data_IF_881971385305
#
_entry.id   IF_881971385305
#
_cell.length_a   1.000
_cell.length_b   1.000
_cell.length_c   1.000
_cell.angle_alpha   90.00
_cell.angle_beta   90.00
_cell.angle_gamma   90.00
#
_symmetry.space_group_name_H-M   'P 1'
#
loop_
_entity.id
_entity.type
_entity.pdbx_description
1 polymer ?
#
# COMPACT_ATOMS: atom_id res chain seq x y z
N UNK A 1 26.59 15.83 38.95
CA UNK A 1 26.33 16.88 37.81
C UNK A 1 26.38 17.42 37.17
N UNK A 2 26.79 17.89 35.51
CA UNK A 2 25.57 17.21 34.90
C UNK A 2 26.20 15.39 33.85
N UNK A 3 25.65 15.08 34.03
CA UNK A 3 25.34 13.88 33.08
C UNK A 3 25.27 14.11 31.44
N UNK A 4 25.95 14.07 30.88
CA UNK A 4 26.10 14.56 29.11
C UNK A 4 26.82 13.96 28.26
N UNK A 5 27.12 12.28 28.26
CA UNK A 5 28.26 11.98 27.29
C UNK A 5 27.54 10.34 26.53
N UNK A 6 26.46 10.77 26.59
CA UNK A 6 25.66 9.58 25.74
C UNK A 6 24.41 9.87 24.88
N UNK A 7 24.53 11.19 25.03
CA UNK A 7 23.81 12.16 23.87
C UNK A 7 24.42 11.63 22.33
N UNK A 8 24.24 10.86 21.32
CA UNK A 8 23.64 11.13 20.28
C UNK A 8 24.81 11.86 19.33
N UNK A 9 26.37 10.65 18.79
CA UNK A 9 27.10 11.07 17.91
C UNK A 9 26.06 10.84 16.86
N UNK A 10 25.37 11.78 16.07
CA UNK A 10 24.62 11.74 15.04
C UNK A 10 25.72 11.67 13.79
N UNK A 11 25.78 10.88 13.22
CA UNK A 11 27.06 10.86 12.35
C UNK A 11 26.52 12.02 10.98
N UNK A 12 27.76 12.46 10.50
CA UNK A 12 27.58 13.34 9.21
C UNK A 12 26.66 12.51 8.13
N UNK A 13 26.77 11.41 8.27
CA UNK A 13 25.73 10.63 7.10
C UNK A 13 24.23 10.87 7.68
N UNK A 14 24.19 9.80 8.85
CA UNK A 14 22.77 10.82 9.65
C UNK A 14 21.61 11.54 9.37
N UNK A 15 22.59 13.03 9.75
CA UNK A 15 22.00 14.27 9.26
C UNK A 15 22.01 14.73 7.59
N UNK A 16 22.81 14.34 7.21
CA UNK A 16 22.79 14.46 5.72
C UNK A 16 22.31 13.58 4.74
N UNK A 17 21.10 12.16 5.51
CA UNK A 17 20.11 11.74 5.03
C UNK A 17 18.87 12.40 5.69
N UNK A 18 18.66 12.79 6.89
CA UNK A 18 18.15 13.58 7.44
C UNK A 18 17.36 14.57 6.68
N UNK A 19 18.45 15.58 6.39
CA UNK A 19 18.64 16.74 5.55
C UNK A 19 18.18 16.50 4.00
N UNK A 20 18.16 15.45 3.42
CA UNK A 20 18.03 15.15 2.30
C UNK A 20 16.53 14.98 2.50
N UNK A 21 16.09 13.66 2.96
CA UNK A 21 14.36 13.39 3.06
C UNK A 21 14.22 14.44 3.85
N UNK A 22 14.24 15.99 4.25
CA UNK A 22 13.32 16.59 4.59
C UNK A 22 13.54 17.27 3.43
N UNK A 23 14.01 17.88 2.43
CA UNK A 23 13.72 18.60 1.11
C UNK A 23 13.03 17.63 0.00
N UNK A 24 12.12 18.75 -0.49
CA UNK A 24 11.55 18.40 -1.64
C UNK A 24 12.19 17.57 -3.11
N UNK A 25 13.63 17.93 -2.38
CA UNK A 25 14.25 17.47 -4.11
C UNK A 25 14.58 16.04 -4.25
N UNK A 26 14.10 15.02 -3.68
CA UNK A 26 13.88 13.78 -3.90
C UNK A 26 12.44 13.42 -4.23
N UNK A 27 12.02 12.14 -5.22
CA UNK A 27 10.68 12.06 -5.70
C UNK A 27 10.19 11.03 -4.41
N UNK A 28 9.34 11.02 -3.66
CA UNK A 28 8.57 10.21 -2.92
C UNK A 28 8.93 9.17 -3.12
N UNK A 29 9.03 7.97 -4.04
CA UNK A 29 9.44 7.03 -4.13
C UNK A 29 10.79 6.78 -3.51
N UNK A 30 11.43 7.54 -4.06
CA UNK A 30 12.63 7.58 -3.24
C UNK A 30 13.16 6.93 -1.64
N UNK A 31 11.88 8.12 -1.52
CA UNK A 31 11.97 8.45 0.30
C UNK A 31 11.66 6.92 0.69
N UNK A 32 10.36 6.16 0.45
CA UNK A 32 9.66 5.27 0.33
C UNK A 32 11.28 4.15 0.57
N UNK A 33 11.72 4.01 -0.98
CA UNK A 33 13.20 2.67 -1.15
C UNK A 33 13.66 2.78 0.33
N UNK A 34 14.47 4.34 0.76
CA UNK A 34 15.34 4.54 1.04
C UNK A 34 15.34 4.45 3.01
N UNK A 35 13.73 4.67 3.35
CA UNK A 35 12.91 4.08 4.47
C UNK A 35 13.15 3.07 5.35
N UNK A 36 12.88 2.05 4.01
CA UNK A 36 12.54 0.41 4.12
C UNK A 36 13.97 -0.10 4.21
N UNK A 37 15.06 0.49 3.81
CA UNK A 37 16.37 -0.29 4.03
C UNK A 37 16.92 0.20 5.44
N UNK A 38 16.62 1.44 5.99
CA UNK A 38 16.74 1.52 7.42
C UNK A 38 15.86 0.85 8.14
N UNK A 39 14.69 0.56 7.79
CA UNK A 39 14.05 -0.42 8.67
C UNK A 39 14.12 -1.49 8.77
N UNK A 40 14.60 -2.38 7.52
CA UNK A 40 15.65 -3.30 7.83
C UNK A 40 16.58 -3.72 8.25
N UNK A 41 17.58 -2.66 8.89
CA UNK A 41 18.58 -2.99 9.87
C UNK A 41 18.15 -2.57 11.21
N UNK A 42 16.79 -1.26 11.21
CA UNK A 42 16.16 -1.35 12.48
C UNK A 42 15.52 -2.04 13.13
N UNK A 43 14.71 -3.34 12.35
CA UNK A 43 13.75 -4.16 13.18
C UNK A 43 14.20 -5.16 13.99
N UNK A 44 15.30 -5.05 13.96
CA UNK A 44 15.96 -5.87 15.14
C UNK A 44 16.00 -5.59 16.36
N UNK A 45 14.91 -4.82 17.07
CA UNK A 45 15.07 -3.60 18.30
C UNK A 45 14.81 -4.47 19.58
N UNK A 46 14.58 -5.31 19.68
CA UNK A 46 14.07 -6.46 21.07
C UNK A 46 14.01 -7.94 20.50
N UNK A 47 14.73 -8.73 21.34
CA UNK A 47 14.64 -10.29 20.88
C UNK A 47 13.44 -11.00 20.71
N UNK A 48 12.74 -11.42 20.09
CA UNK A 48 11.61 -11.58 20.00
C UNK A 48 11.06 -12.85 21.20
N UNK A 49 12.11 -13.75 21.65
CA UNK A 49 12.01 -14.15 22.96
C UNK A 49 11.73 -13.28 23.69
N UNK A 50 12.39 -12.21 24.40
CA UNK A 50 11.86 -11.43 25.37
C UNK A 50 10.47 -10.70 25.42
N UNK A 51 10.07 -10.45 24.18
CA UNK A 51 8.12 -9.92 23.93
C UNK A 51 7.70 -11.40 24.40
N UNK A 52 7.64 -12.50 23.93
CA UNK A 52 7.06 -13.46 23.83
C UNK A 52 7.29 -14.20 25.82
N UNK A 53 8.18 -13.65 26.42
CA UNK A 53 8.09 -14.20 27.86
C UNK A 53 7.58 -12.93 28.68
N UNK A 54 7.29 -11.51 27.83
CA UNK A 54 6.73 -10.35 28.48
C UNK A 54 5.54 -10.67 28.47
N UNK A 55 4.75 -11.70 27.78
CA UNK A 55 3.62 -11.66 26.94
C UNK A 55 3.10 -13.12 27.64
N UNK A 56 3.78 -13.72 28.18
CA UNK A 56 3.68 -15.13 29.30
C UNK A 56 3.40 -14.94 30.34
N UNK A 57 4.07 -14.14 30.63
CA UNK A 57 4.19 -12.88 32.17
C UNK A 57 3.17 -12.59 32.71
N UNK A 58 2.63 -11.76 31.88
CA UNK A 58 1.89 -11.18 31.95
C UNK A 58 0.34 -12.05 32.03
N UNK A 59 0.69 -12.99 30.69
CA UNK A 59 -0.70 -14.38 31.10
C UNK A 59 -0.75 -14.94 31.81
N UNK A 60 0.19 -14.72 33.33
CA UNK A 60 0.51 -15.93 34.73
C UNK A 60 -0.01 -15.07 35.43
N UNK A 61 0.51 -13.91 35.30
CA UNK A 61 -0.05 -12.73 36.35
C UNK A 61 -1.77 -12.73 36.53
N UNK A 62 -2.34 -12.66 35.32
CA UNK A 62 -3.66 -12.65 34.61
C UNK A 62 -4.56 -13.87 34.99
N UNK A 63 -4.14 -14.92 34.84
CA UNK A 63 -4.29 -16.24 35.98
C UNK A 63 -3.96 -16.36 37.48
N UNK A 64 -3.76 -15.44 37.94
CA UNK A 64 -3.18 -15.53 39.25
C UNK A 64 -1.87 -17.05 39.68
N UNK A 65 -1.26 -17.48 38.52
CA UNK A 65 -0.14 -18.24 38.74
C UNK A 65 1.25 -18.19 39.06
N UNK A 66 0.81 -17.11 40.21
CA UNK A 66 2.31 -16.38 40.91
C UNK A 66 3.33 -17.41 40.59
N UNK A 67 3.47 -18.68 40.80
CA UNK A 67 4.97 -19.61 40.76
C UNK A 67 5.65 -19.82 39.04
N UNK A 68 4.27 -19.65 38.15
CA UNK A 68 5.02 -19.53 36.90
C UNK A 68 5.50 -18.42 36.32
N UNK A 69 4.83 -17.50 36.98
CA UNK A 69 5.08 -15.99 37.11
C UNK A 69 6.87 -15.31 37.63
N UNK A 70 7.20 -16.51 38.36
CA UNK A 70 8.05 -15.83 39.33
C UNK A 70 9.20 -16.61 38.26
N UNK A 71 9.11 -17.67 38.16
CA UNK A 71 9.73 -18.82 36.63
C UNK A 71 10.25 -18.14 35.40
N UNK A 72 9.16 -17.13 34.95
CA UNK A 72 9.23 -16.73 33.69
C UNK A 72 10.04 -15.35 34.33
N UNK A 73 9.77 -14.57 35.03
CA UNK A 73 10.75 -13.28 35.57
C UNK A 73 12.20 -13.71 36.15
N UNK A 74 11.90 -15.17 36.34
CA UNK A 74 13.76 -15.36 36.36
C UNK A 74 14.34 -15.58 35.00
N UNK A 75 13.42 -16.46 33.85
CA UNK A 75 14.17 -16.52 33.06
C UNK A 75 14.39 -15.32 32.12
N UNK A 76 13.20 -14.03 32.14
CA UNK A 76 13.54 -12.77 31.60
C UNK A 76 14.77 -12.10 31.98
N UNK A 77 15.25 -12.29 33.59
CA UNK A 77 15.91 -11.39 33.98
C UNK A 77 17.29 -12.23 33.24
N UNK A 78 17.92 -13.73 33.66
CA UNK A 78 19.07 -14.04 32.71
C UNK A 78 19.12 -13.95 31.40
N UNK A 79 18.32 -14.16 30.50
CA UNK A 79 18.04 -13.27 29.22
C UNK A 79 18.86 -12.00 29.45
N UNK A 80 17.70 -11.00 29.76
CA UNK A 80 18.26 -9.03 30.19
C UNK A 80 19.79 -9.14 30.63
N UNK A 81 20.50 -9.79 31.35
CA UNK A 81 21.62 -10.61 31.91
C UNK A 81 22.50 -10.33 31.03
N UNK A 82 22.07 -11.55 30.48
CA UNK A 82 23.05 -12.24 29.04
C UNK A 82 22.81 -11.03 27.55
N UNK A 83 21.95 -10.68 27.38
CA UNK A 83 22.17 -9.49 26.74
C UNK A 83 22.86 -7.75 26.90
N UNK A 84 22.97 -7.46 28.22
CA UNK A 84 23.92 -6.72 29.04
C UNK A 84 25.25 -7.29 28.49
N UNK A 85 25.58 -8.36 28.80
CA UNK A 85 27.20 -8.71 29.17
C UNK A 85 27.42 -9.11 27.46
N UNK A 86 26.39 -9.39 26.73
CA UNK A 86 26.48 -9.12 24.82
C UNK A 86 26.90 -7.69 24.44
N UNK A 87 25.87 -6.94 24.80
CA UNK A 87 25.96 -5.13 24.42
C UNK A 87 27.77 -5.43 24.85
N UNK A 88 28.44 -5.48 26.15
CA UNK A 88 29.43 -5.15 26.67
C UNK A 88 30.65 -5.42 25.62
N UNK A 89 30.29 -6.68 25.53
CA UNK A 89 31.33 -7.38 24.82
C UNK A 89 31.12 -6.89 23.51
N UNK A 90 30.24 -6.62 22.74
CA UNK A 90 30.38 -6.22 21.42
C UNK A 90 30.93 -4.21 21.62
N UNK A 91 30.65 -3.96 22.56
CA UNK A 91 31.33 -2.36 23.25
C UNK A 91 32.77 -2.49 23.13
N UNK A 92 33.16 -3.36 23.64
CA UNK A 92 34.69 -3.87 23.63
C UNK A 92 35.28 -4.54 22.32
N UNK A 93 34.76 -5.40 21.39
CA UNK A 93 34.83 -5.86 19.98
C UNK A 93 35.13 -4.35 19.14
N UNK A 94 34.22 -3.22 19.37
CA UNK A 94 33.84 -2.00 18.67
C UNK A 94 35.22 -1.16 19.08
N UNK A 95 35.74 -1.16 20.05
CA UNK A 95 37.07 -0.53 20.46
C UNK A 95 38.42 -0.87 20.10
N UNK A 96 38.26 -2.23 19.81
CA UNK A 96 39.76 -2.92 18.67
C UNK A 96 39.56 -2.83 17.76
N UNK A 97 38.31 -3.13 16.71
CA UNK A 97 38.67 -3.67 15.41
C UNK A 97 37.50 -2.01 15.02
N UNK A 98 37.65 -1.80 13.73
CA UNK A 98 36.69 -0.68 12.85
C UNK A 98 35.82 -1.67 12.31
N UNK A 99 34.59 -0.79 12.70
CA UNK A 99 33.72 -1.87 11.75
C UNK A 99 33.65 -2.20 10.36
N UNK A 100 34.57 -1.73 9.59
CA UNK A 100 35.05 -2.53 7.70
C UNK A 100 35.31 -3.30 7.85
N UNK A 101 36.37 -3.56 9.08
CA UNK A 101 37.24 -5.01 9.47
C UNK A 101 36.21 -6.17 9.94
N UNK A 102 35.33 -6.14 11.02
CA UNK A 102 34.62 -6.86 11.53
C UNK A 102 33.35 -7.23 10.14
N UNK A 103 32.76 -5.87 9.83
CA UNK A 103 32.03 -6.31 8.95
C UNK A 103 32.65 -7.53 7.63
N UNK A 104 34.08 -7.18 7.35
CA UNK A 104 34.89 -7.88 6.46
C UNK A 104 34.75 -9.43 7.12
N UNK A 105 35.36 -9.63 8.00
CA UNK A 105 35.26 -10.91 8.57
C UNK A 105 33.52 -11.65 8.98
N UNK A 106 32.53 -10.97 8.12
CA UNK A 106 30.96 -11.79 7.93
C UNK A 106 31.19 -11.83 6.16
N UNK A 107 31.87 -11.52 5.85
CA UNK A 107 31.85 -11.53 3.99
C UNK A 107 31.44 -12.86 3.59
N UNK A 108 31.87 -13.89 4.46
CA UNK A 108 31.52 -14.65 3.56
C UNK A 108 30.07 -16.10 4.32
N UNK A 109 29.75 -15.44 5.88
CA UNK A 109 28.77 -16.33 6.76
C UNK A 109 27.44 -15.87 6.05
N UNK A 110 26.69 -17.14 6.17
CA UNK A 110 25.69 -17.16 5.56
C UNK A 110 24.41 -16.20 5.23
N UNK A 111 24.31 -16.03 6.88
CA UNK A 111 23.54 -15.34 7.37
C UNK A 111 23.32 -13.66 7.19
N UNK A 112 25.03 -13.33 7.26
CA UNK A 112 25.25 -11.97 6.71
C UNK A 112 24.91 -11.57 5.03
N UNK A 113 25.50 -12.69 4.02
CA UNK A 113 25.23 -13.23 3.03
C UNK A 113 23.35 -12.90 2.56
N UNK A 114 22.84 -13.61 3.41
CA UNK A 114 21.12 -13.45 3.22
C UNK A 114 20.68 -11.88 3.67
N UNK A 115 21.21 -11.85 4.69
CA UNK A 115 20.75 -10.20 4.99
C UNK A 115 20.98 -9.20 3.99
N UNK A 116 22.21 -9.41 3.55
CA UNK A 116 23.00 -8.29 2.24
C UNK A 116 21.69 -8.67 1.24
N UNK A 117 21.77 -9.79 0.69
CA UNK A 117 21.37 -10.24 -0.80
C UNK A 117 19.68 -9.79 -0.82
N UNK A 118 19.07 -10.31 0.88
CA UNK A 118 17.48 -9.76 0.64
C UNK A 118 17.25 -8.69 0.95
N UNK A 119 18.08 -7.40 1.09
CA UNK A 119 18.19 -6.29 1.61
C UNK A 119 18.55 -5.44 -0.02
N UNK A 120 19.07 -6.34 -0.80
CA UNK A 120 19.73 -5.63 -2.45
C UNK A 120 18.49 -6.07 -2.96
N UNK A 121 17.91 -7.24 -3.36
CA UNK A 121 16.44 -7.84 -3.50
C UNK A 121 15.19 -6.88 -3.71
N UNK A 122 15.17 -6.79 -2.27
CA UNK A 122 14.14 -5.79 -1.58
C UNK A 122 14.23 -3.88 -2.30
N UNK A 123 15.34 -3.93 -2.10
CA UNK A 123 15.80 -2.18 -2.90
C UNK A 123 15.35 -2.53 -4.91
N UNK A 124 16.01 -3.55 -5.52
CA UNK A 124 15.71 -3.66 -6.67
C UNK A 124 14.37 -3.89 -6.94
N UNK A 125 13.34 -4.86 -6.29
CA UNK A 125 12.03 -5.08 -6.54
C UNK A 125 11.42 -3.33 -6.62
N UNK A 126 11.60 -2.49 -5.28
CA UNK A 126 11.18 -1.28 -4.85
C UNK A 126 11.30 -0.03 -6.27
N UNK A 127 12.61 -0.20 -6.07
CA UNK A 127 13.44 0.51 -7.37
C UNK A 127 12.59 0.26 -8.96
N UNK A 128 12.15 -1.14 -8.91
CA UNK A 128 12.00 -1.17 -9.97
C UNK A 128 10.43 -0.73 -10.20
N UNK A 129 9.40 -1.43 -9.08
CA UNK A 129 8.64 -1.17 -9.37
C UNK A 129 8.16 0.59 -9.13
N UNK A 130 8.94 1.49 -8.42
CA UNK A 130 9.32 2.93 -8.79
C UNK A 130 9.20 3.53 -10.08
N UNK A 131 10.24 2.92 -10.57
CA UNK A 131 10.09 3.51 -11.99
C UNK A 131 9.22 3.34 -12.69
N UNK A 132 8.79 1.55 -12.87
CA UNK A 132 7.70 1.37 -13.78
C UNK A 132 6.36 1.88 -13.19
N UNK A 133 5.92 2.36 -12.05
CA UNK A 133 4.84 2.73 -11.92
C UNK A 133 5.22 4.49 -11.03
N UNK A 134 5.90 5.34 -11.73
CA UNK A 134 6.24 6.48 -10.86
C UNK A 134 5.22 7.40 -10.55
N UNK A 135 4.05 7.10 -10.64
CA UNK A 135 3.01 8.01 -10.14
C UNK A 135 2.29 8.02 -8.92
N UNK A 136 2.25 7.28 -7.92
CA UNK A 136 1.73 6.67 -6.63
C UNK A 136 1.94 8.40 -5.58
N UNK A 137 2.66 9.36 -5.78
CA UNK A 137 2.51 10.24 -5.19
C UNK A 137 0.97 10.83 -5.30
N UNK A 138 0.39 11.25 -4.52
CA UNK A 138 -1.24 11.33 -3.98
C UNK A 138 -1.82 11.21 -5.43
N UNK A 139 -2.04 10.43 -5.95
CA UNK A 139 -3.50 10.05 -6.65
C UNK A 139 -4.14 9.00 -6.00
N UNK A 140 -5.29 8.86 -5.90
CA UNK A 140 -6.20 8.17 -5.45
C UNK A 140 -6.37 6.80 -5.65
N UNK A 141 -5.93 5.83 -4.75
CA UNK A 141 -6.21 4.55 -4.66
C UNK A 141 -6.91 3.45 -6.22
N UNK A 142 -5.69 3.26 -6.29
CA UNK A 142 -5.50 2.81 -7.79
C UNK A 142 -5.91 1.51 -7.73
N UNK A 143 -7.13 1.68 -6.98
CA UNK A 143 -8.01 0.39 -7.09
C UNK A 143 -7.19 -0.20 -8.52
N UNK A 144 -7.24 -1.79 -8.30
CA UNK A 144 -6.98 -2.82 -8.78
C UNK A 144 -7.94 -2.59 -10.55
N UNK A 145 -7.03 -2.80 -11.45
CA UNK A 145 -8.03 -2.30 -12.54
C UNK A 145 -9.43 -3.62 -12.67
N UNK A 146 -10.19 -3.12 -12.10
CA UNK A 146 -11.52 -4.20 -12.13
C UNK A 146 -11.90 -3.77 -13.56
N UNK A 147 -11.83 -4.94 -14.76
CA UNK A 147 -12.31 -5.26 -16.05
C UNK A 147 -13.59 -4.47 -15.90
N UNK A 148 -13.72 -3.28 -16.76
CA UNK A 148 -14.65 -2.83 -17.16
C UNK A 148 -15.65 -3.67 -17.82
N UNK A 149 -16.79 -3.37 -17.03
CA UNK A 149 -17.86 -4.96 -17.05
C UNK A 149 -18.16 -4.02 -18.69
N UNK A 150 -18.24 -4.94 -20.18
CA UNK A 150 -18.52 -3.72 -21.04
C UNK A 150 -20.07 -4.82 -21.80
N UNK A 151 -20.67 -3.78 -21.64
CA UNK A 151 -22.13 -4.38 -22.37
C UNK A 151 -22.45 -4.48 -23.29
N UNK A 152 -23.00 -5.23 -24.25
CA UNK A 152 -23.37 -4.67 -25.64
C UNK A 152 -24.89 -4.87 -25.89
N UNK A 153 -25.20 -3.80 -26.06
CA UNK A 153 -26.70 -3.39 -26.44
C UNK A 153 -27.29 -3.91 -27.82
N UNK A 154 -28.05 -4.58 -28.00
CA UNK A 154 -28.58 -5.08 -29.18
C UNK A 154 -29.77 -4.73 -29.80
N UNK A 155 -30.04 -4.14 -31.15
CA UNK A 155 -31.70 -4.25 -31.54
C UNK A 155 -31.32 -4.50 -33.12
N UNK A 156 -32.33 -5.18 -33.84
CA UNK A 156 -32.47 -5.42 -34.90
C UNK A 156 -30.94 -6.03 -36.08
N UNK A 157 -30.58 -6.93 -34.98
CA UNK A 157 -28.67 -7.48 -35.71
C UNK A 157 -27.89 -5.99 -35.36
N UNK A 158 -28.47 -4.74 -34.73
CA UNK A 158 -26.97 -4.20 -34.99
C UNK A 158 -26.76 -3.79 -33.26
N UNK A 159 -25.26 -3.94 -32.44
CA UNK A 159 -24.80 -3.71 -31.79
C UNK A 159 -24.13 -2.68 -31.17
N UNK A 160 -24.20 -1.84 -30.43
CA UNK A 160 -23.57 -1.32 -29.30
C UNK A 160 -22.35 -1.15 -28.24
N UNK A 161 -21.29 -0.94 -27.76
CA UNK A 161 -20.85 -1.18 -26.36
C UNK A 161 -21.15 -0.19 -25.47
N UNK A 162 -21.49 -0.92 -24.52
CA UNK A 162 -21.97 0.82 -23.52
C UNK A 162 -20.95 -0.16 -22.05
N UNK A 163 -19.59 0.64 -21.75
CA UNK A 163 -18.79 0.13 -20.87
C UNK A 163 -18.99 0.81 -19.51
N UNK A 164 -19.13 -0.29 -18.54
CA UNK A 164 -19.09 0.25 -17.38
C UNK A 164 -18.21 1.07 -16.29
N UNK A 165 -18.14 2.07 -16.81
CA UNK A 165 -16.67 3.01 -16.09
C UNK A 165 -16.80 3.61 -14.97
N UNK A 166 -16.07 3.52 -13.36
CA UNK A 166 -15.91 4.17 -12.40
C UNK A 166 -14.82 5.32 -12.66
N UNK A 167 -15.02 6.44 -12.20
CA UNK A 167 -15.54 7.10 -12.00
C UNK A 167 -16.74 7.60 -12.65
N UNK A 168 -17.88 8.52 -12.76
CA UNK A 168 -18.66 8.81 -13.35
C UNK A 168 -18.32 9.55 -14.41
N UNK A 169 -18.20 8.81 -16.31
CA UNK A 169 -17.78 10.47 -17.22
C UNK A 169 -19.28 10.96 -17.64
N UNK A 170 -19.13 11.95 -18.63
CA UNK A 170 -20.24 13.07 -19.48
C UNK A 170 -20.65 11.76 -19.98
N UNK A 171 -22.09 11.83 -20.35
CA UNK A 171 -22.69 11.30 -20.72
C UNK A 171 -22.42 10.97 -22.62
N UNK A 172 -22.03 12.29 -23.32
CA UNK A 172 -21.52 12.64 -24.21
C UNK A 172 -20.09 11.31 -24.95
N UNK A 173 -19.37 10.68 -24.03
CA UNK A 173 -18.58 9.97 -23.98
C UNK A 173 -18.99 8.58 -24.30
N UNK A 174 -20.35 8.38 -24.11
CA UNK A 174 -21.38 6.92 -24.66
C UNK A 174 -22.19 7.48 -25.49
N UNK A 175 -22.01 8.55 -26.71
CA UNK A 175 -22.93 9.34 -27.34
C UNK A 175 -23.70 8.13 -28.58
N UNK A 176 -22.92 7.40 -28.91
CA UNK A 176 -23.35 6.18 -29.87
C UNK A 176 -24.09 5.18 -28.80
N UNK A 177 -23.94 4.71 -28.05
CA UNK A 177 -25.00 4.82 -27.39
C UNK A 177 -26.67 5.17 -27.10
N UNK A 178 -25.76 5.78 -26.40
CA UNK A 178 -27.52 7.00 -26.03
C UNK A 178 -28.18 6.58 -27.17
N UNK A 179 -27.77 7.12 -28.01
CA UNK A 179 -28.29 7.54 -29.58
C UNK A 179 -29.21 6.56 -30.13
N UNK A 180 -28.12 5.59 -29.64
CA UNK A 180 -29.37 3.78 -29.90
C UNK A 180 -30.28 3.89 -29.66
N UNK A 181 -30.23 4.32 -28.06
CA UNK A 181 -31.39 3.72 -27.17
C UNK A 181 -32.74 5.09 -27.19
N UNK A 182 -32.46 6.18 -28.59
CA UNK A 182 -33.15 7.16 -28.97
C UNK A 182 -33.19 8.37 -28.38
N UNK A 183 -31.53 8.35 -27.56
CA UNK A 183 -31.63 9.72 -26.98
C UNK A 183 -31.17 10.70 -27.50
N UNK A 184 -31.52 12.46 -27.54
CA UNK A 184 -30.67 13.54 -28.52
C UNK A 184 -30.15 14.17 -27.51
N UNK A 185 -28.42 14.75 -28.56
CA UNK A 185 -27.58 15.56 -27.55
C UNK A 185 -27.98 16.57 -28.46
N UNK A 186 -27.79 18.18 -28.03
CA UNK A 186 -27.48 19.20 -28.48
C UNK A 186 -26.44 19.89 -28.11
N UNK A 187 -25.72 20.56 -28.93
CA UNK A 187 -24.69 21.23 -29.20
C UNK A 187 -23.72 20.43 -30.35
N UNK A 188 -22.27 21.00 -30.26
CA UNK A 188 -21.37 20.34 -31.20
C UNK A 188 -20.15 20.05 -30.30
N UNK A 189 -19.63 18.48 -30.93
CA UNK A 189 -18.41 17.94 -30.35
C UNK A 189 -18.71 17.41 -29.08
N UNK A 190 -17.58 17.78 -28.50
CA UNK A 190 -17.37 17.42 -27.02
C UNK A 190 -17.98 18.31 -25.78
N UNK A 191 -18.66 19.18 -26.22
CA UNK A 191 -20.00 19.82 -25.55
C UNK A 191 -21.34 19.93 -25.57
N UNK A 192 -21.35 19.22 -26.73
CA UNK A 192 -22.73 18.16 -26.78
C UNK A 192 -23.27 17.68 -25.72
N UNK A 193 -24.66 17.87 -25.15
CA UNK A 193 -25.36 17.80 -23.85
C UNK A 193 -26.50 17.08 -24.16
N UNK A 194 -27.12 16.28 -23.46
CA UNK A 194 -28.36 15.79 -23.49
C UNK A 194 -29.43 15.96 -23.48
N UNK A 195 -30.46 16.31 -24.30
CA UNK A 195 -31.53 16.82 -24.22
C UNK A 195 -32.45 16.39 -23.48
N UNK A 196 -32.40 15.24 -22.62
CA UNK A 196 -33.41 15.28 -21.70
C UNK A 196 -32.48 14.07 -20.76
N UNK A 197 -32.47 14.67 -19.56
CA UNK A 197 -31.85 14.08 -18.87
C UNK A 197 -32.42 12.72 -18.05
N UNK A 198 -33.79 12.42 -18.27
CA UNK A 198 -34.28 11.61 -17.95
C UNK A 198 -35.22 10.77 -18.36
N UNK A 199 -35.32 9.42 -18.36
CA UNK A 199 -36.42 8.33 -19.31
C UNK A 199 -37.41 7.58 -18.15
N UNK A 200 -38.44 7.29 -18.68
CA UNK A 200 -39.53 6.83 -18.03
C UNK A 200 -39.39 5.49 -18.00
N UNK A 201 -39.36 4.63 -16.91
CA UNK A 201 -39.70 2.56 -17.49
C UNK A 201 -41.16 2.59 -17.68
N UNK A 202 -41.34 1.21 -17.77
CA UNK A 202 -42.72 0.55 -18.14
C UNK A 202 -43.82 0.64 -17.00
N UNK A 203 -43.45 0.90 -15.50
CA UNK A 203 -43.89 1.49 -14.62
C UNK A 203 -44.11 2.79 -14.64
N UNK A 204 -43.93 4.00 -15.09
CA UNK A 204 -44.48 5.15 -15.06
C UNK A 204 -42.88 5.84 -14.25
N UNK A 205 -42.42 5.34 -13.95
CA UNK A 205 -41.02 6.51 -12.80
C UNK A 205 -40.01 6.95 -13.99
N UNK A 206 -39.67 8.04 -13.44
CA UNK A 206 -38.77 8.75 -14.26
C UNK A 206 -37.49 8.81 -13.81
N UNK A 207 -36.57 7.53 -14.27
CA UNK A 207 -35.07 7.56 -13.65
C UNK A 207 -34.29 8.34 -14.80
N UNK A 208 -32.63 9.22 -13.84
CA UNK A 208 -31.83 9.71 -14.41
C UNK A 208 -31.00 9.02 -15.97
N UNK A 209 -30.72 9.46 -16.83
CA UNK A 209 -29.93 9.09 -17.62
C UNK A 209 -28.69 8.55 -17.41
N UNK A 210 -28.19 7.56 -16.67
CA UNK A 210 -27.51 7.25 -16.29
C UNK A 210 -27.15 5.66 -16.63
N UNK A 211 -25.83 5.13 -17.25
CA UNK A 211 -25.15 3.97 -17.48
C UNK A 211 -25.64 3.05 -16.72
N UNK A 212 -25.18 3.16 -15.49
CA UNK A 212 -26.06 2.34 -14.14
C UNK A 212 -28.00 2.09 -14.48
N UNK A 213 -28.57 3.30 -14.43
CA UNK A 213 -30.14 3.05 -14.79
C UNK A 213 -30.41 2.60 -16.30
N UNK A 214 -29.84 3.07 -17.42
CA UNK A 214 -29.71 2.36 -18.53
C UNK A 214 -29.85 0.67 -18.52
N UNK A 215 -28.15 0.42 -18.10
CA UNK A 215 -28.11 -1.31 -18.12
C UNK A 215 -29.00 -2.06 -17.03
N UNK A 216 -29.58 -0.96 -16.13
CA UNK A 216 -30.28 -2.41 -15.14
C UNK A 216 -31.60 -1.98 -15.46
N UNK A 217 -32.54 -1.31 -16.40
CA UNK A 217 -33.10 -1.29 -17.07
C UNK A 217 -33.57 -2.27 -18.21
N UNK A 218 -32.56 -1.99 -19.28
CA UNK A 218 -32.06 -3.38 -20.35
C UNK A 218 -32.14 -5.26 -19.57
N UNK A 219 -31.45 -4.89 -18.71
CA UNK A 219 -31.20 -6.24 -17.60
C UNK A 219 -32.93 -6.86 -16.99
N UNK A 220 -33.67 -6.03 -17.00
CA UNK A 220 -34.70 -6.14 -16.13
C UNK A 220 -35.71 -6.10 -16.91
N UNK A 221 -35.80 -5.53 -18.41
CA UNK A 221 -36.51 -5.52 -19.52
C UNK A 221 -37.65 -4.24 -18.90
N UNK A 222 -37.40 -3.71 -18.10
CA UNK A 222 -38.49 -2.54 -17.38
C UNK A 222 -38.43 -1.25 -18.25
N UNK A 223 -37.47 -0.76 -19.18
CA UNK A 223 -37.71 0.49 -20.20
C UNK A 223 -37.15 -0.36 -21.55
N UNK A 224 -37.05 0.43 -22.63
CA UNK A 224 -36.52 0.00 -23.64
C UNK A 224 -36.88 -0.98 -24.52
N UNK A 225 -38.18 -1.23 -25.43
CA UNK A 225 -38.55 -2.16 -25.30
C UNK A 225 -38.19 -2.20 -27.31
N UNK A 226 -37.88 -3.61 -27.42
CA UNK A 226 -36.99 -4.39 -28.15
C UNK A 226 -35.73 -4.10 -27.94
N UNK A 227 -34.96 -3.94 -27.26
CA UNK A 227 -33.67 -3.61 -27.02
C UNK A 227 -33.27 -4.97 -26.07
N UNK A 228 -31.99 -5.40 -26.22
CA UNK A 228 -31.28 -6.71 -25.30
C UNK A 228 -30.17 -6.27 -25.06
N UNK A 229 -29.68 -7.02 -23.56
CA UNK A 229 -28.01 -6.51 -23.41
C UNK A 229 -27.60 -7.81 -22.75
N UNK A 230 -26.41 -7.77 -23.19
CA UNK A 230 -25.25 -8.93 -23.08
C UNK A 230 -24.08 -8.76 -22.21
#
# INVERSE_FOLDING_TARGET
MPDSHTEHAVTSAKLAYEDAISLSQHVPQAKIVSEMVLDTFQSAKESDQIRQLRAAIRQAQDSLDDDRAYELMGELKQLKDAEASDSAALADLSTRFSISRILFSYKDDPAFQELVYSLALKVLNQTHQAISNPGTGKSKVARAKKDVEVFSISKDGVSVSLPMRTPRSRPNVDREAFEFLGFSFVGEGDEAELESETFVDNEGNELPVTRKNIITALQQQNAFDGYSIA
#
